data_IF_589254087557
#
_entry.id   IF_589254087557
#
_cell.length_a   1.000
_cell.length_b   1.000
_cell.length_c   1.000
_cell.angle_alpha   90.00
_cell.angle_beta   90.00
_cell.angle_gamma   90.00
#
_symmetry.space_group_name_H-M   'P 1'
#
loop_
_entity.id
_entity.type
_entity.pdbx_description
1 polymer ?
#
# COMPACT_ATOMS: atom_id res chain seq x y z
N UNK A 1 -5.97 3.77 -6.44
CA UNK A 1 -4.65 2.91 -6.47
C UNK A 1 -3.60 3.90 -6.50
N UNK A 2 -4.27 4.84 -7.10
CA UNK A 2 -2.66 6.33 -7.21
C UNK A 2 -2.28 6.87 -5.63
N UNK A 3 -2.78 6.60 -4.81
CA UNK A 3 -3.30 7.06 -3.36
C UNK A 3 -2.28 6.94 -2.71
N UNK A 4 -2.57 5.43 -2.96
CA UNK A 4 -1.39 4.08 -2.39
C UNK A 4 -0.01 4.65 -1.87
N UNK A 5 0.35 4.73 -3.35
CA UNK A 5 1.97 5.19 -3.62
C UNK A 5 2.74 6.42 -3.27
N UNK A 6 1.44 7.37 -3.52
CA UNK A 6 1.66 9.04 -3.28
C UNK A 6 1.49 9.52 -1.70
N UNK A 7 0.80 8.61 -0.43
CA UNK A 7 1.18 8.86 0.56
C UNK A 7 2.18 7.47 1.14
N UNK A 8 2.56 6.14 0.93
CA UNK A 8 3.70 5.83 1.05
C UNK A 8 5.12 6.70 1.08
N UNK A 9 4.59 7.57 0.16
CA UNK A 9 6.23 8.44 -0.04
C UNK A 9 5.96 9.90 0.87
N UNK A 10 5.06 10.00 1.46
CA UNK A 10 4.88 11.61 2.03
C UNK A 10 3.92 11.43 3.59
N UNK A 11 4.09 10.44 3.97
CA UNK A 11 4.55 10.50 5.65
C UNK A 11 5.86 10.16 6.45
N UNK A 12 6.98 10.50 5.39
CA UNK A 12 8.26 11.23 5.96
C UNK A 12 9.10 12.42 5.49
N UNK A 13 8.14 13.18 4.97
CA UNK A 13 8.42 14.99 5.13
C UNK A 13 7.95 15.66 3.98
N UNK A 14 7.47 16.68 3.87
CA UNK A 14 6.93 17.90 3.18
C UNK A 14 5.91 17.44 2.12
N UNK A 15 4.48 17.53 1.70
CA UNK A 15 3.34 17.98 1.22
C UNK A 15 3.15 18.76 0.24
N UNK A 16 3.62 18.85 -1.11
CA UNK A 16 3.20 19.76 -1.89
C UNK A 16 2.97 19.05 -3.50
N UNK A 17 1.80 19.08 -3.29
CA UNK A 17 0.54 18.94 -4.46
C UNK A 17 1.10 17.72 -5.49
N UNK A 18 -0.13 17.18 -5.68
CA UNK A 18 -0.42 16.38 -7.24
C UNK A 18 -1.62 15.61 -6.41
N UNK A 19 -2.59 16.67 -7.50
CA UNK A 19 -4.22 15.65 -7.43
C UNK A 19 -3.77 14.51 -8.63
N UNK A 20 -4.49 13.33 -8.75
CA UNK A 20 -5.04 12.29 -9.12
C UNK A 20 -6.04 12.46 -9.99
N UNK A 21 -6.34 12.40 -11.29
CA UNK A 21 -7.65 12.06 -12.16
C UNK A 21 -6.95 10.71 -13.34
N UNK A 22 -8.23 9.39 -12.40
CA UNK A 22 -8.62 8.39 -13.39
C UNK A 22 -7.64 7.73 -14.61
N UNK A 23 -7.43 6.69 -14.50
CA UNK A 23 -7.22 5.53 -15.57
C UNK A 23 -7.01 3.98 -15.46
N UNK A 24 -8.51 3.09 -15.34
CA UNK A 24 -8.57 2.04 -15.49
C UNK A 24 -8.28 1.62 -16.21
N UNK A 25 -7.46 0.41 -16.13
CA UNK A 25 -7.71 -0.83 -16.98
C UNK A 25 -6.11 -1.42 -17.75
N UNK A 26 -5.96 -2.60 -17.46
CA UNK A 26 -4.55 -3.28 -18.06
C UNK A 26 -3.14 -2.80 -18.47
N UNK A 27 -2.53 -2.99 -17.48
CA UNK A 27 -1.14 -3.66 -17.52
C UNK A 27 -0.86 -3.67 -15.88
N UNK A 28 -0.40 -4.70 -15.59
CA UNK A 28 0.44 -5.69 -14.29
C UNK A 28 1.40 -5.42 -15.01
N UNK A 29 2.34 -4.52 -14.93
CA UNK A 29 3.50 -4.31 -15.00
C UNK A 29 4.35 -3.58 -13.44
N UNK A 30 5.85 -4.92 -13.60
CA UNK A 30 6.76 -4.73 -12.61
C UNK A 30 7.10 -3.28 -12.16
N UNK A 31 6.74 -3.93 -10.88
CA UNK A 31 7.33 -2.52 -9.83
C UNK A 31 8.96 -3.23 -9.65
N UNK A 32 10.05 -3.10 -9.99
CA UNK A 32 11.44 -3.26 -9.51
C UNK A 32 11.57 -2.51 -8.14
N UNK A 33 11.91 -2.96 -7.04
CA UNK A 33 11.96 -2.36 -5.66
C UNK A 33 13.41 -3.11 -5.40
N UNK A 34 14.04 -2.09 -5.51
CA UNK A 34 15.84 -1.94 -5.23
C UNK A 34 15.68 -1.32 -3.44
N UNK A 35 16.57 -3.03 -3.30
CA UNK A 35 17.02 -1.92 -1.66
C UNK A 35 18.28 -1.55 -2.01
N UNK A 36 18.51 -0.56 -2.06
CA UNK A 36 20.10 0.05 -1.62
C UNK A 36 20.16 0.74 -0.56
N UNK A 37 21.35 -0.16 0.21
CA UNK A 37 21.96 0.19 1.37
C UNK A 37 23.32 1.49 0.58
N UNK A 38 22.49 2.36 1.36
CA UNK A 38 23.41 3.96 0.73
C UNK A 38 24.47 3.88 1.69
N UNK A 39 25.71 3.21 1.61
CA UNK A 39 27.06 3.11 1.99
C UNK A 39 27.39 4.78 2.18
N UNK A 40 27.07 5.66 2.80
CA UNK A 40 27.72 7.16 3.17
C UNK A 40 28.58 7.13 4.01
N UNK A 41 29.73 7.22 4.54
CA UNK A 41 30.11 7.78 5.23
C UNK A 41 30.11 8.50 6.38
N UNK A 42 29.16 8.38 7.18
CA UNK A 42 28.66 9.01 8.48
C UNK A 42 27.45 8.76 8.74
N UNK A 43 27.48 8.59 10.02
CA UNK A 43 26.38 7.92 11.22
C UNK A 43 24.46 7.85 10.92
N UNK A 44 24.37 7.83 9.75
CA UNK A 44 22.73 7.22 9.84
C UNK A 44 22.71 6.47 8.40
N UNK A 45 22.98 4.99 8.71
CA UNK A 45 22.56 4.12 7.65
C UNK A 45 20.83 3.78 6.97
N UNK A 46 20.22 4.85 6.99
CA UNK A 46 18.89 4.64 6.99
C UNK A 46 18.63 3.39 5.73
N UNK A 47 18.23 2.68 6.22
CA UNK A 47 17.33 1.42 5.39
C UNK A 47 16.10 1.92 4.08
N UNK A 48 16.59 2.23 3.01
CA UNK A 48 15.69 2.67 2.02
C UNK A 48 14.98 2.05 1.52
N UNK A 49 13.64 1.94 0.79
CA UNK A 49 13.33 1.37 -0.86
C UNK A 49 12.72 2.20 -1.99
N UNK A 50 13.40 2.08 -3.18
CA UNK A 50 13.04 3.04 -3.85
C UNK A 50 11.95 1.92 -4.97
N UNK A 51 11.03 2.75 -4.79
CA UNK A 51 9.73 2.44 -6.04
C UNK A 51 9.66 2.89 -7.35
N UNK A 52 10.42 2.43 -8.71
CA UNK A 52 9.97 3.10 -9.84
C UNK A 52 8.72 2.60 -10.67
N UNK A 53 7.94 3.51 -10.71
CA UNK A 53 6.59 3.78 -11.11
C UNK A 53 6.35 3.64 -12.93
N UNK A 54 7.80 3.39 -13.66
CA UNK A 54 7.55 3.89 -14.94
C UNK A 54 5.80 3.19 -15.79
N UNK A 55 5.20 2.42 -15.22
CA UNK A 55 4.29 1.81 -15.86
C UNK A 55 3.18 1.83 -14.77
N UNK A 56 2.90 2.58 -13.79
CA UNK A 56 2.30 2.40 -12.87
C UNK A 56 2.21 1.99 -11.11
N UNK A 57 1.45 1.94 -10.24
CA UNK A 57 1.81 1.14 -9.23
C UNK A 57 0.34 0.93 -9.09
N UNK A 58 -0.03 -0.58 -8.09
CA UNK A 58 -1.14 -0.49 -7.65
C UNK A 58 -1.09 -1.10 -6.08
N UNK A 59 -1.88 -1.73 -5.20
CA UNK A 59 -1.68 -2.05 -3.91
C UNK A 59 -0.75 -3.63 -3.74
N UNK A 60 -1.43 -4.49 -5.07
CA UNK A 60 -0.80 -5.42 -5.00
C UNK A 60 0.46 -5.69 -5.24
N UNK A 61 0.76 -4.90 -6.26
CA UNK A 61 2.32 -4.23 -7.07
C UNK A 61 3.39 -4.60 -6.02
N UNK A 62 2.86 -3.27 -5.59
CA UNK A 62 3.58 -2.86 -4.20
C UNK A 62 3.88 -3.65 -3.17
N UNK A 63 2.83 -4.43 -2.56
CA UNK A 63 3.02 -5.76 -2.08
C UNK A 63 3.84 -6.63 -2.43
N UNK A 64 4.00 -7.14 -3.92
CA UNK A 64 4.39 -7.91 -4.87
C UNK A 64 6.32 -7.54 -4.89
N UNK A 65 6.14 -6.46 -4.51
CA UNK A 65 7.75 -6.02 -4.39
C UNK A 65 8.24 -5.83 -3.24
N UNK A 66 7.58 -5.68 -1.96
CA UNK A 66 7.71 -5.91 -0.99
C UNK A 66 8.09 -7.69 -0.38
N UNK A 67 7.22 -8.36 -0.75
CA UNK A 67 7.45 -10.04 -0.81
C UNK A 67 8.79 -10.31 -1.64
N UNK A 68 8.94 -9.99 -2.80
CA UNK A 68 10.21 -9.88 -3.53
C UNK A 68 11.51 -9.68 -2.80
N UNK A 69 11.01 -8.13 -2.04
CA UNK A 69 12.56 -7.88 -1.28
C UNK A 69 12.42 -8.94 -0.52
N UNK A 70 12.16 -10.21 0.22
CA UNK A 70 12.28 -10.90 1.43
C UNK A 70 11.33 -11.16 2.20
N UNK A 71 10.18 -9.90 2.46
CA UNK A 71 8.77 -10.54 3.12
C UNK A 71 8.03 -12.02 3.11
N UNK A 72 7.96 -12.49 4.32
CA UNK A 72 7.49 -14.04 3.78
C UNK A 72 6.46 -13.76 4.12
N UNK A 73 5.45 -14.43 3.06
CA UNK A 73 3.87 -14.48 2.76
C UNK A 73 3.37 -15.09 4.21
N UNK A 74 3.83 -16.40 4.49
CA UNK A 74 3.44 -16.66 5.64
C UNK A 74 3.02 -16.29 6.60
N UNK A 75 4.21 -15.47 7.45
CA UNK A 75 3.76 -14.20 7.98
C UNK A 75 2.90 -13.05 7.84
N UNK A 76 2.91 -12.88 6.72
CA UNK A 76 2.21 -11.94 6.66
C UNK A 76 0.69 -12.01 6.42
N UNK A 77 0.64 -13.11 6.11
CA UNK A 77 -0.65 -13.50 6.34
C UNK A 77 -1.14 -14.17 7.80
N UNK A 78 0.10 -14.19 8.69
CA UNK A 78 -0.63 -14.72 9.93
C UNK A 78 -0.79 -12.98 10.74
N UNK A 79 -0.11 -12.13 10.81
CA UNK A 79 0.00 -11.01 10.55
C UNK A 79 -1.26 -9.68 10.41
N UNK A 80 -1.66 -10.51 8.99
CA UNK A 80 -3.02 -9.81 8.78
C UNK A 80 -4.11 -10.71 9.15
N UNK A 81 -3.90 -11.94 9.50
CA UNK A 81 -5.49 -12.46 10.42
C UNK A 81 -5.38 -12.04 11.67
N UNK A 82 -4.88 -10.93 12.27
CA UNK A 82 -5.18 -10.12 13.75
C UNK A 82 -6.30 -9.00 13.16
N UNK A 83 -6.01 -9.06 12.24
CA UNK A 83 -7.67 -7.93 11.86
C UNK A 83 -8.58 -8.69 11.48
N UNK A 84 -9.28 -7.34 12.39
CA UNK A 84 -11.41 -8.44 12.22
C UNK A 84 -11.32 -8.66 10.67
N UNK A 85 -11.08 -8.66 10.27
CA UNK A 85 -11.51 -9.11 8.65
C UNK A 85 -11.66 -10.79 8.73
N UNK A 86 -12.52 -11.58 7.74
CA UNK A 86 -12.79 -12.62 7.57
C UNK A 86 -12.58 -12.96 6.07
N UNK A 87 -12.19 -14.49 5.50
CA UNK A 87 -12.22 -15.04 4.37
C UNK A 87 -11.70 -14.23 3.12
N UNK A 88 -10.44 -14.09 4.05
CA UNK A 88 -9.36 -13.11 2.94
C UNK A 88 -8.32 -14.61 2.65
N UNK A 89 -7.23 -14.40 1.62
CA UNK A 89 -6.24 -15.21 1.83
C UNK A 89 -5.22 -14.17 0.52
N UNK A 90 -4.23 -14.51 1.40
CA UNK A 90 -2.64 -13.78 0.45
C UNK A 90 -1.97 -14.63 -0.28
N UNK A 91 -2.16 -14.56 -1.82
CA UNK A 91 -1.67 -15.49 -2.61
C UNK A 91 -0.45 -14.53 -3.29
N UNK A 92 0.91 -15.44 -3.29
CA UNK A 92 2.12 -14.93 -3.73
C UNK A 92 2.46 -15.89 -4.67
N UNK A 93 2.62 -15.65 -5.79
CA UNK A 93 3.41 -16.46 -7.21
C UNK A 93 4.32 -15.61 -8.01
N UNK A 94 5.74 -16.31 -7.93
CA UNK A 94 6.64 -16.09 -9.26
C UNK A 94 6.10 -16.23 -10.56
N UNK A 95 5.68 -14.66 -11.31
CA UNK A 95 5.54 -14.82 -12.94
C UNK A 95 6.54 -14.17 -13.79
N UNK A 96 6.77 -14.61 -15.12
CA UNK A 96 7.10 -13.80 -15.67
C UNK A 96 6.86 -12.65 -16.56
N UNK A 97 6.79 -11.96 -17.20
CA UNK A 97 6.27 -10.83 -17.72
C UNK A 97 7.40 -10.24 -18.94
N UNK A 98 7.39 -10.14 -19.95
CA UNK A 98 7.92 -9.54 -21.25
C UNK A 98 9.40 -10.01 -20.71
N UNK A 99 9.94 -11.20 -20.14
CA UNK A 99 11.58 -11.23 -19.93
C UNK A 99 12.00 -11.26 -18.32
N UNK A 100 11.12 -10.14 -17.61
CA UNK A 100 11.34 -9.55 -16.70
C UNK A 100 10.33 -10.68 -15.36
N UNK A 101 11.24 -11.09 -13.87
CA UNK A 101 10.78 -12.01 -12.99
C UNK A 101 10.38 -11.33 -11.96
N UNK A 102 8.94 -11.19 -11.47
CA UNK A 102 8.11 -10.24 -10.68
C UNK A 102 7.42 -11.34 -9.75
N UNK A 103 7.13 -10.76 -9.05
CA UNK A 103 5.86 -11.68 -7.69
C UNK A 103 4.50 -11.38 -7.93
N UNK A 104 3.73 -11.86 -8.46
CA UNK A 104 2.50 -11.27 -8.02
C UNK A 104 1.92 -11.77 -7.46
N UNK A 105 0.90 -10.82 -6.65
CA UNK A 105 0.01 -11.39 -5.13
C UNK A 105 -1.55 -11.15 -5.65
N UNK A 106 -2.18 -11.79 -5.07
CA UNK A 106 -3.68 -11.87 -5.22
C UNK A 106 -4.40 -12.13 -3.86
N UNK A 107 -5.21 -11.02 -3.33
CA UNK A 107 -5.83 -11.28 -2.29
C UNK A 107 -7.15 -11.89 -2.71
N UNK A 108 -7.29 -13.16 -2.40
CA UNK A 108 -8.75 -14.19 -2.61
C UNK A 108 -9.68 -13.99 -1.77
N UNK A 109 -10.48 -13.34 -1.99
CA UNK A 109 -11.68 -13.16 -0.79
C UNK A 109 -13.05 -13.83 -1.02
N UNK A 110 -13.33 -14.58 0.06
CA UNK A 110 -14.61 -15.82 -0.06
C UNK A 110 -16.06 -14.79 -0.44
N UNK A 111 -16.26 -13.90 0.49
CA UNK A 111 -17.37 -12.65 0.47
C UNK A 111 -16.52 -11.72 0.15
N UNK A 112 -16.99 -10.72 -0.80
CA UNK A 112 -16.93 -9.23 -1.14
C UNK A 112 -17.69 -8.48 -0.67
N UNK A 113 -18.06 -8.87 0.47
CA UNK A 113 -18.58 -7.81 1.42
C UNK A 113 -18.58 -6.50 1.00
N UNK A 114 -19.74 -5.65 1.60
CA UNK A 114 -19.71 -3.75 1.54
C UNK A 114 -18.64 -3.40 1.63
N UNK A 115 -18.13 -2.77 0.98
CA UNK A 115 -16.99 -1.49 0.92
C UNK A 115 -17.76 -0.41 2.54
N UNK A 116 -16.10 -0.32 2.98
CA UNK A 116 -16.16 0.37 4.40
C UNK A 116 -16.50 1.67 4.24
N UNK A 117 -16.68 2.28 5.00
CA UNK A 117 -16.62 3.97 5.40
C UNK A 117 -15.53 3.88 6.28
N UNK A 118 -15.20 5.41 5.76
CA UNK A 118 -13.59 6.11 6.07
C UNK A 118 -13.86 5.56 8.21
N UNK A 119 -14.77 5.66 8.60
CA UNK A 119 -14.95 5.84 10.34
C UNK A 119 -14.93 4.06 10.42
N UNK A 120 -15.37 3.21 9.60
CA UNK A 120 -15.38 2.03 9.69
C UNK A 120 -14.17 1.47 9.80
N UNK A 121 -13.14 1.79 8.44
CA UNK A 121 -11.81 1.48 8.49
C UNK A 121 -10.82 2.32 9.61
N UNK A 122 -11.62 3.60 10.18
CA UNK A 122 -10.35 3.89 11.16
C UNK A 122 -10.39 3.32 12.87
N UNK A 123 -11.49 3.00 12.78
CA UNK A 123 -12.57 2.19 14.08
C UNK A 123 -11.62 0.88 13.97
N UNK A 124 -11.59 0.15 12.87
CA UNK A 124 -10.76 -1.32 12.59
C UNK A 124 -10.05 -1.09 13.15
N UNK A 125 -8.90 -0.20 12.51
CA UNK A 125 -7.45 -0.75 12.72
C UNK A 125 -6.83 0.41 13.91
N UNK A 126 -7.71 1.29 14.63
CA UNK A 126 -7.44 1.42 16.09
C UNK A 126 -7.70 0.47 17.12
N UNK A 127 -8.79 -0.92 16.95
CA UNK A 127 -8.90 -1.92 17.92
C UNK A 127 -8.18 -2.71 17.55
N UNK A 128 -7.79 -3.11 16.33
CA UNK A 128 -6.43 -4.39 16.09
C UNK A 128 -5.35 -4.62 16.80
N UNK A 129 -4.98 -5.58 17.09
CA UNK A 129 -3.56 -5.87 17.45
C UNK A 129 -1.99 -5.91 16.71
N UNK A 130 -2.24 -4.42 15.82
CA UNK A 130 -1.39 -4.29 14.90
C UNK A 130 -0.17 -3.21 15.79
N UNK A 131 1.07 -3.69 15.40
CA UNK A 131 2.27 -2.88 15.93
C UNK A 131 1.91 -1.22 15.49
N UNK A 132 2.22 -0.21 16.94
CA UNK A 132 1.73 1.29 16.63
C UNK A 132 2.39 1.76 15.31
N UNK A 133 3.37 1.42 14.39
CA UNK A 133 4.35 2.03 13.92
C UNK A 133 3.51 1.62 12.19
N UNK A 134 2.86 0.29 12.40
CA UNK A 134 1.92 0.24 11.53
C UNK A 134 0.49 0.72 11.42
N UNK A 135 -0.09 0.58 12.73
CA UNK A 135 -1.49 1.31 12.90
C UNK A 135 -1.26 2.94 12.27
N UNK A 136 -0.07 3.65 13.01
CA UNK A 136 -0.10 4.82 12.39
C UNK A 136 0.02 4.91 11.00
N UNK A 137 0.53 4.30 10.33
CA UNK A 137 1.19 4.50 9.19
C UNK A 137 0.01 4.27 8.09
N UNK A 138 -1.00 3.07 8.72
CA UNK A 138 -1.87 2.96 7.77
C UNK A 138 -2.97 3.86 8.02
N UNK A 139 -3.29 4.25 9.22
CA UNK A 139 -4.20 5.04 9.24
C UNK A 139 -4.40 6.43 8.65
N UNK A 140 -2.96 6.94 8.63
CA UNK A 140 -2.27 8.07 7.57
C UNK A 140 -2.82 8.11 6.35
N UNK A 141 -2.20 6.71 6.04
CA UNK A 141 -2.44 6.83 4.19
C UNK A 141 -4.29 6.61 4.04
N UNK A 142 -5.30 5.65 4.86
CA UNK A 142 -6.38 5.82 5.04
C UNK A 142 -7.23 7.45 5.38
N UNK A 143 -6.53 8.21 5.92
CA UNK A 143 -7.01 9.43 6.23
C UNK A 143 -6.57 10.37 5.11
N UNK A 144 -4.79 10.26 4.59
CA UNK A 144 -5.10 11.14 2.72
C UNK A 144 -5.76 10.62 2.37
N UNK A 145 -6.32 9.60 1.94
CA UNK A 145 -7.51 9.13 0.93
C UNK A 145 -8.65 9.63 1.25
N UNK A 146 -8.97 9.39 2.39
CA UNK A 146 -10.69 10.12 2.83
C UNK A 146 -10.80 11.50 2.47
N UNK A 147 -9.40 12.34 2.93
CA UNK A 147 -9.65 14.23 2.44
C UNK A 147 -9.55 14.15 1.00
N UNK A 148 -8.96 13.64 0.20
CA UNK A 148 -8.64 13.56 -1.52
C UNK A 148 -10.62 13.40 -1.36
N UNK A 149 -11.38 12.13 -1.18
CA UNK A 149 -12.44 12.12 -1.61
C UNK A 149 -13.70 13.09 -0.92
N UNK A 150 -13.32 13.24 0.08
CA UNK A 150 -13.87 14.46 1.18
C UNK A 150 -13.87 15.59 0.07
N UNK A 151 -13.20 16.17 -0.39
CA UNK A 151 -12.90 17.06 -1.18
C UNK A 151 -13.22 16.90 -2.75
N UNK A 152 -13.41 15.58 -3.40
CA UNK A 152 -14.35 15.65 -4.35
C UNK A 152 -15.50 15.43 -4.41
N UNK A 153 -16.43 14.92 -2.92
CA UNK A 153 -17.64 15.04 -2.98
C UNK A 153 -18.30 16.17 -2.32
N UNK A 154 -17.49 16.60 -1.63
CA UNK A 154 -17.65 18.14 -0.86
C UNK A 154 -18.43 17.55 0.41
N UNK A 155 -17.86 16.55 1.07
CA UNK A 155 -18.53 15.90 2.05
C UNK A 155 -17.75 15.79 3.35
N UNK A 156 -17.83 16.26 5.17
CA UNK A 156 -17.43 15.80 5.54
C UNK A 156 -16.20 14.89 5.66
N UNK A 157 -15.34 14.69 6.10
CA UNK A 157 -14.15 13.48 6.24
C UNK A 157 -15.00 12.42 6.64
N UNK A 158 -16.03 12.60 8.03
CA UNK A 158 -16.08 11.36 8.86
C UNK A 158 -17.66 10.45 7.87
N UNK A 159 -18.26 11.26 7.14
CA UNK A 159 -19.21 10.92 6.05
C UNK A 159 -18.62 10.19 4.97
N UNK A 160 -17.22 10.13 4.61
CA UNK A 160 -16.62 9.75 3.32
C UNK A 160 -16.83 8.40 3.22
N UNK A 161 -17.45 7.76 2.27
CA UNK A 161 -17.72 6.09 1.82
C UNK A 161 -16.63 6.10 0.42
N UNK A 162 -16.15 5.22 1.08
CA UNK A 162 -15.07 4.62 -0.05
C UNK A 162 -15.67 3.62 -0.96
N UNK A 163 -15.82 3.97 -2.31
CA UNK A 163 -16.20 2.93 -3.70
C UNK A 163 -15.65 1.94 -3.82
N UNK A 164 -14.24 2.07 -3.86
CA UNK A 164 -13.42 0.98 -3.95
C UNK A 164 -12.23 0.59 -2.94
N UNK A 165 -12.13 1.78 -2.18
CA UNK A 165 -10.84 1.82 -1.50
C UNK A 165 -11.30 0.77 0.05
N UNK A 166 -12.52 0.93 0.07
CA UNK A 166 -13.15 0.80 1.69
C UNK A 166 -13.61 -1.32 1.31
N UNK A 167 -13.34 -1.57 0.48
CA UNK A 167 -12.54 -3.35 -0.28
C UNK A 167 -11.87 -4.06 1.34
N UNK A 168 -11.91 -5.10 0.72
CA UNK A 168 -11.40 -6.16 1.90
C UNK A 168 -9.75 -6.13 1.04
N UNK A 169 -9.73 -6.58 -0.10
CA UNK A 169 -8.58 -6.31 -0.69
C UNK A 169 -7.71 -4.95 -0.28
N UNK A 170 -8.06 -3.95 -0.86
CA UNK A 170 -7.86 -2.78 -0.42
C UNK A 170 -6.81 -2.49 0.83
N UNK A 171 -7.78 -2.63 2.33
CA UNK A 171 -7.23 -2.97 3.35
C UNK A 171 -6.15 -3.92 3.56
N UNK A 172 -5.96 -5.34 3.07
CA UNK A 172 -4.91 -6.14 2.69
C UNK A 172 -4.01 -5.52 2.37
N UNK A 173 -3.96 -4.98 1.02
CA UNK A 173 -2.91 -4.31 0.48
C UNK A 173 -2.14 -2.67 1.26
N UNK A 174 -2.38 -2.53 1.80
CA UNK A 174 -2.38 -0.87 2.24
C UNK A 174 -2.03 -1.29 4.06
N UNK A 175 -2.60 -2.08 4.26
CA UNK A 175 -2.08 -3.10 6.16
C UNK A 175 -0.98 -3.81 5.67
N UNK A 176 -1.27 -4.88 4.62
CA UNK A 176 0.37 -5.62 4.62
C UNK A 176 1.37 -4.78 3.76
N UNK A 177 1.49 -3.86 3.25
CA UNK A 177 2.49 -2.90 2.83
C UNK A 177 3.03 -2.27 3.87
N UNK A 178 2.36 -1.64 4.99
CA UNK A 178 2.63 -1.24 6.08
C UNK A 178 3.69 -2.05 6.77
N UNK A 179 3.10 -3.33 7.08
CA UNK A 179 3.67 -4.97 7.80
C UNK A 179 4.75 -4.74 6.67
N UNK A 180 4.88 -4.99 5.85
CA UNK A 180 5.79 -5.47 5.02
C UNK A 180 7.56 -4.67 5.12
N UNK A 181 6.76 -3.64 5.39
CA UNK A 181 8.10 -1.95 5.33
C UNK A 181 8.30 -2.28 6.57
N UNK A 182 7.78 -1.88 8.03
CA UNK A 182 7.90 -2.55 9.19
C UNK A 182 9.27 -4.05 9.15
N UNK A 183 8.74 -5.23 8.81
CA UNK A 183 9.31 -6.37 8.69
C UNK A 183 10.43 -6.02 7.97
N UNK A 184 10.63 -5.47 6.91
CA UNK A 184 12.24 -5.12 6.31
C UNK A 184 12.82 -4.17 6.94
N UNK A 185 12.47 -3.54 8.30
CA UNK A 185 13.14 -2.70 8.68
C UNK A 185 13.35 -1.03 7.66
N UNK A 186 12.64 -0.94 6.60
CA UNK A 186 12.60 -0.34 5.88
C UNK A 186 12.01 1.79 6.25
N UNK A 187 13.13 2.54 6.39
CA UNK A 187 12.65 3.77 7.33
C UNK A 187 12.33 4.87 6.04
N UNK A 188 12.83 4.34 5.07
CA UNK A 188 12.23 5.68 3.95
C UNK A 188 12.34 5.36 2.57
N UNK A 189 10.94 5.41 1.95
CA UNK A 189 10.43 5.00 0.67
C UNK A 189 10.70 6.18 -0.58
N UNK A 190 11.19 6.13 -1.24
CA UNK A 190 11.51 7.30 -2.39
C UNK A 190 10.87 6.54 -3.70
N UNK A 191 9.90 6.94 -4.17
CA UNK A 191 9.55 6.98 -5.77
C UNK A 191 10.02 7.68 -7.13
N UNK A 192 9.94 6.82 -7.79
CA UNK A 192 9.95 7.92 -9.14
C UNK A 192 8.85 8.58 -9.19
N UNK A 193 8.54 9.58 -10.20
CA UNK A 193 7.59 10.13 -11.06
C UNK A 193 6.59 9.30 -11.34
N UNK A 194 5.20 9.35 -10.65
CA UNK A 194 3.87 8.96 -11.04
C UNK A 194 4.05 9.25 -12.38
N UNK A 195 3.64 8.21 -13.61
CA UNK A 195 3.13 8.81 -14.92
C UNK A 195 1.61 9.11 -14.92
N UNK A 196 1.18 10.10 -15.13
CA UNK A 196 -0.36 10.93 -15.26
C UNK A 196 -0.50 10.43 -16.88
N UNK A 197 -1.12 9.63 -17.28
CA UNK A 197 -1.43 9.32 -19.07
C UNK A 197 -1.59 10.87 -19.65
N UNK A 198 -1.31 10.75 -21.35
CA UNK A 198 -1.36 11.99 -21.93
C UNK A 198 -2.73 12.41 -22.41
#
# INVERSE_FOLDING_TARGET
FFALAAVLTTTLDEVDRLFAFDLVDHFCLDASARNKRCTHSGADHQNLVELDFFSGISGDMTLGALIDLGAPVDWLQDELSRLPLKGFRVMAKPVMRNGIRATLVNVEIEDSGHSRDYKKIKSLLEDCLLPDAVKSRTLAIFETLARAEAGIHGCDLHDVHFHEVGGVDAIVDIVGSALCLEKLGLQKVISSRIPLGS
#
